data_IF_366154022233
#
_entry.id   IF_366154022233
#
_cell.length_a   1.000
_cell.length_b   1.000
_cell.length_c   1.000
_cell.angle_alpha   90.00
_cell.angle_beta   90.00
_cell.angle_gamma   90.00
#
_symmetry.space_group_name_H-M   'P 1'
#
loop_
_entity.id
_entity.type
_entity.pdbx_description
1 polymer ?
#
# COMPACT_ATOMS: atom_id res chain seq x y z
N UNK A 1 6.36 -11.72 -38.28
CA UNK A 1 7.78 -11.26 -37.91
C UNK A 1 7.59 -11.21 -36.20
N UNK A 2 7.68 -11.46 -35.24
CA UNK A 2 7.97 -11.44 -33.84
C UNK A 2 8.39 -10.04 -33.61
N UNK A 3 7.74 -9.10 -32.83
CA UNK A 3 8.44 -8.25 -32.92
C UNK A 3 8.31 -8.24 -31.07
N UNK A 4 9.91 -8.21 -30.88
CA UNK A 4 10.96 -8.41 -29.64
C UNK A 4 10.43 -7.01 -28.39
N UNK A 5 9.95 -6.23 -28.96
CA UNK A 5 9.93 -4.95 -28.25
C UNK A 5 8.16 -4.27 -28.31
N UNK A 6 7.63 -4.00 -27.42
CA UNK A 6 6.11 -3.11 -28.23
C UNK A 6 6.88 -1.65 -28.80
N UNK A 7 5.78 -1.29 -29.60
CA UNK A 7 5.98 -0.01 -30.40
C UNK A 7 5.66 1.18 -29.50
N UNK A 8 6.57 1.19 -28.09
CA UNK A 8 6.67 2.27 -27.61
C UNK A 8 7.84 3.07 -27.66
N UNK A 9 7.23 4.32 -27.85
CA UNK A 9 8.64 5.57 -28.13
C UNK A 9 8.23 6.65 -26.73
N UNK A 10 9.59 7.37 -26.55
CA UNK A 10 9.22 8.01 -25.42
C UNK A 10 8.34 9.27 -25.68
N UNK A 11 7.60 9.71 -27.18
CA UNK A 11 7.13 10.83 -27.82
C UNK A 11 5.45 10.04 -27.51
N UNK A 12 4.98 8.78 -27.44
CA UNK A 12 3.91 8.17 -27.37
C UNK A 12 3.64 7.76 -25.76
N UNK A 13 4.34 7.93 -24.90
CA UNK A 13 4.42 6.81 -23.80
C UNK A 13 3.60 6.76 -22.91
N UNK A 14 3.23 8.46 -23.04
CA UNK A 14 1.91 9.20 -22.00
C UNK A 14 0.75 8.54 -22.82
N UNK A 15 0.56 8.20 -23.84
CA UNK A 15 -0.63 7.84 -24.59
C UNK A 15 -0.87 6.18 -24.14
N UNK A 16 0.39 5.51 -24.01
CA UNK A 16 0.23 3.97 -23.99
C UNK A 16 0.42 3.55 -22.77
N UNK A 17 0.59 4.35 -22.09
CA UNK A 17 1.46 4.36 -20.82
C UNK A 17 0.89 5.01 -19.87
N UNK A 18 0.34 4.82 -18.79
CA UNK A 18 0.13 5.82 -17.30
C UNK A 18 0.50 5.17 -16.21
N UNK A 19 0.91 5.96 -14.99
CA UNK A 19 1.14 5.86 -13.94
C UNK A 19 0.06 5.63 -12.87
N UNK A 20 -1.25 6.34 -13.27
CA UNK A 20 -2.41 6.53 -12.97
C UNK A 20 -3.09 5.00 -12.43
N UNK A 21 -3.39 5.53 -11.06
CA UNK A 21 -3.66 3.68 -10.43
C UNK A 21 -5.16 4.41 -9.77
N UNK A 22 -5.92 3.40 -9.76
CA UNK A 22 -7.24 3.08 -8.56
C UNK A 22 -6.87 2.55 -7.36
N UNK A 23 -6.94 3.25 -6.22
CA UNK A 23 -6.41 3.00 -5.13
C UNK A 23 -7.88 2.13 -4.42
N UNK A 24 -7.82 1.21 -3.81
CA UNK A 24 -9.02 1.04 -3.14
C UNK A 24 -9.30 -0.35 -3.29
N UNK A 25 -11.01 -0.94 -2.89
CA UNK A 25 -11.47 -2.39 -2.89
C UNK A 25 -11.93 -2.02 -4.69
N UNK A 26 -11.39 -3.65 -4.89
CA UNK A 26 -11.56 -3.87 -6.74
C UNK A 26 -12.51 -4.71 -6.48
N UNK A 27 -13.90 -4.49 -7.59
CA UNK A 27 -14.85 -5.49 -7.56
C UNK A 27 -14.58 -6.75 -8.43
N UNK A 28 -15.58 -7.77 -8.54
CA UNK A 28 -15.63 -9.04 -9.52
C UNK A 28 -15.67 -8.17 -11.14
N UNK A 29 -14.27 -7.97 -11.67
CA UNK A 29 -14.88 -8.04 -13.14
C UNK A 29 -15.53 -8.76 -14.03
N UNK A 30 -15.97 -9.64 -13.91
CA UNK A 30 -17.00 -10.49 -14.22
C UNK A 30 -18.46 -9.84 -14.45
N UNK A 31 -18.68 -9.27 -13.12
CA UNK A 31 -19.65 -8.96 -13.08
C UNK A 31 -19.76 -7.08 -13.36
N UNK A 32 -21.37 -6.68 -13.37
CA UNK A 32 -21.55 -5.21 -13.78
C UNK A 32 -22.48 -4.40 -12.46
N UNK A 33 -21.48 -3.76 -12.02
CA UNK A 33 -22.26 -2.97 -11.36
C UNK A 33 -21.73 -1.50 -10.74
N UNK A 34 -22.20 -0.44 -10.07
CA UNK A 34 -21.45 0.39 -8.91
C UNK A 34 -20.13 0.32 -8.66
N UNK A 35 -20.08 -0.89 -8.08
CA UNK A 35 -18.94 -1.01 -7.01
C UNK A 35 -17.24 -0.74 -8.14
N UNK A 36 -17.24 -1.13 -8.95
CA UNK A 36 -16.13 -0.63 -9.86
C UNK A 36 -16.01 0.58 -9.67
N UNK A 37 -16.87 1.86 -9.54
CA UNK A 37 -16.51 2.87 -9.38
C UNK A 37 -15.68 3.33 -7.93
N UNK A 38 -15.71 1.93 -7.13
CA UNK A 38 -15.57 2.72 -5.81
C UNK A 38 -13.81 3.03 -5.26
N UNK A 39 -12.89 3.30 -6.29
CA UNK A 39 -11.92 3.35 -6.07
C UNK A 39 -11.58 4.82 -6.46
N UNK A 40 -10.72 5.38 -5.52
CA UNK A 40 -9.69 6.77 -5.46
C UNK A 40 -8.73 6.52 -6.51
N UNK A 41 -8.98 7.29 -7.83
CA UNK A 41 -7.86 7.66 -8.67
C UNK A 41 -6.73 8.83 -8.13
N UNK A 42 -5.47 7.75 -8.11
CA UNK A 42 -4.52 8.72 -8.00
C UNK A 42 -3.26 9.06 -9.15
N UNK A 43 -2.84 10.24 -9.78
CA UNK A 43 -2.45 10.03 -10.72
C UNK A 43 -1.05 9.58 -10.76
N UNK A 44 -0.62 9.29 -9.51
CA UNK A 44 1.04 8.47 -9.65
C UNK A 44 1.22 7.42 -8.43
N UNK A 45 1.54 6.75 -8.19
CA UNK A 45 1.72 5.81 -7.19
C UNK A 45 2.74 6.15 -5.79
N UNK A 46 3.24 7.37 -6.11
CA UNK A 46 4.13 7.95 -4.89
C UNK A 46 3.44 9.00 -4.68
N UNK A 47 3.24 9.55 -3.43
CA UNK A 47 2.39 10.09 -2.57
C UNK A 47 2.92 10.71 -1.88
N UNK A 48 2.34 12.33 -1.40
CA UNK A 48 3.44 13.06 -0.50
C UNK A 48 2.29 13.20 1.12
N UNK A 49 2.77 13.52 1.90
CA UNK A 49 2.17 13.65 3.37
C UNK A 49 1.10 14.09 3.12
N UNK A 50 0.15 15.36 2.73
CA UNK A 50 -0.76 15.59 2.09
C UNK A 50 -2.04 14.20 1.57
N UNK A 51 -1.62 14.18 0.51
CA UNK A 51 -1.89 13.09 -0.17
C UNK A 51 -2.12 11.59 0.83
N UNK A 52 -1.22 11.56 1.68
CA UNK A 52 -1.48 10.02 2.84
C UNK A 52 -2.42 10.50 3.70
N UNK A 53 -2.32 11.85 4.16
CA UNK A 53 -2.96 12.55 4.94
C UNK A 53 -5.27 12.60 4.57
N UNK A 54 -4.95 12.69 3.90
CA UNK A 54 -6.47 12.46 3.16
C UNK A 54 -6.95 11.03 3.19
N UNK A 55 -5.97 10.02 2.57
CA UNK A 55 -6.61 8.69 2.69
C UNK A 55 -6.65 8.29 4.14
N UNK A 56 -5.67 8.79 5.10
CA UNK A 56 -5.60 8.39 6.27
C UNK A 56 -7.04 8.88 7.01
N UNK A 57 -7.48 9.87 6.42
CA UNK A 57 -9.04 10.51 7.05
C UNK A 57 -10.15 10.91 5.80
N UNK A 58 -10.27 9.29 5.09
CA UNK A 58 -10.87 9.78 3.86
C UNK A 58 -12.45 9.61 4.01
N UNK A 59 -12.90 8.99 5.37
CA UNK A 59 -14.24 9.47 5.83
C UNK A 59 -14.75 10.52 6.10
N UNK A 60 -13.90 11.74 5.98
CA UNK A 60 -14.18 13.03 6.00
C UNK A 60 -14.49 13.80 4.69
N UNK A 61 -13.55 12.96 3.81
CA UNK A 61 -14.03 13.53 2.56
C UNK A 61 -15.18 12.90 1.86
N UNK A 62 -15.32 11.19 1.69
CA UNK A 62 -16.21 10.14 1.27
C UNK A 62 -16.89 9.48 2.43
N UNK A 63 -17.77 10.35 3.10
CA UNK A 63 -18.72 9.62 4.33
C UNK A 63 -19.03 7.84 3.81
N UNK A 64 -18.61 7.25 5.01
CA UNK A 64 -18.96 5.75 4.58
C UNK A 64 -17.82 4.68 4.36
N UNK A 65 -16.53 5.74 4.03
CA UNK A 65 -15.19 5.04 3.40
C UNK A 65 -13.94 4.75 4.74
N UNK A 66 -13.31 3.90 5.06
CA UNK A 66 -12.71 3.56 6.25
C UNK A 66 -11.48 3.19 5.90
N UNK A 67 -10.37 3.53 6.30
CA UNK A 67 -9.21 3.78 6.49
C UNK A 67 -8.42 3.54 7.81
N UNK A 68 -7.43 2.39 7.57
CA UNK A 68 -6.82 2.12 8.91
C UNK A 68 -5.57 1.82 8.77
N UNK A 69 -4.68 2.08 9.39
CA UNK A 69 -3.12 2.59 9.77
C UNK A 69 -2.59 1.60 10.79
N UNK A 70 -1.81 0.71 10.03
CA UNK A 70 -0.77 -0.12 11.18
C UNK A 70 0.46 -0.20 11.38
N UNK A 71 0.57 -0.10 12.67
CA UNK A 71 2.48 0.11 12.23
C UNK A 71 2.97 -1.29 12.37
N UNK A 72 4.20 -1.16 11.58
CA UNK A 72 4.82 -2.11 11.48
C UNK A 72 6.26 -1.75 12.31
N UNK A 73 5.71 -1.96 14.16
CA UNK A 73 7.02 -1.38 14.97
C UNK A 73 7.08 -2.34 15.62
N UNK A 74 8.37 -3.27 16.18
CA UNK A 74 8.68 -4.26 17.62
C UNK A 74 9.46 -3.70 18.85
N UNK A 75 9.45 -4.11 19.48
CA UNK A 75 10.38 -3.83 20.69
C UNK A 75 11.91 -4.66 20.40
N UNK A 76 12.87 -3.71 20.48
CA UNK A 76 13.99 -4.11 20.11
C UNK A 76 14.37 -5.24 20.89
N UNK A 77 14.58 -4.99 22.59
CA UNK A 77 14.38 -6.29 23.41
C UNK A 77 13.86 -8.03 22.81
N UNK A 78 13.04 -7.97 22.03
CA UNK A 78 12.06 -8.81 21.85
C UNK A 78 13.25 -9.74 20.52
N UNK A 79 14.01 -9.13 19.61
CA UNK A 79 14.86 -9.83 18.36
C UNK A 79 13.53 -10.29 17.83
N UNK A 80 14.52 -11.11 17.01
CA UNK A 80 14.10 -11.17 15.63
C UNK A 80 12.36 -12.09 16.40
N UNK A 81 12.24 -13.02 17.32
CA UNK A 81 10.93 -13.47 17.55
C UNK A 81 9.77 -12.15 17.95
N UNK A 82 10.51 -11.19 18.20
CA UNK A 82 9.30 -9.83 17.90
C UNK A 82 8.92 -9.27 17.16
N UNK A 83 9.73 -8.91 16.06
CA UNK A 83 9.84 -8.93 14.71
C UNK A 83 8.77 -10.21 14.00
N UNK A 84 9.13 -11.84 14.26
CA UNK A 84 7.85 -12.85 13.64
C UNK A 84 6.41 -12.73 14.28
N UNK A 85 6.83 -12.58 15.80
CA UNK A 85 5.37 -12.50 16.35
C UNK A 85 4.50 -11.03 15.68
N UNK A 86 5.27 -9.69 15.48
CA UNK A 86 4.77 -8.48 15.16
C UNK A 86 4.26 -8.63 13.90
N UNK A 87 4.90 -9.47 12.53
CA UNK A 87 4.04 -9.70 11.10
C UNK A 87 2.80 -10.76 11.38
N UNK A 88 3.25 -11.59 12.25
CA UNK A 88 1.59 -12.54 12.07
C UNK A 88 0.60 -11.69 12.77
N UNK A 89 0.91 -10.95 13.75
CA UNK A 89 0.04 -10.04 14.60
C UNK A 89 -1.02 -8.55 13.36
N UNK A 90 0.15 -8.48 12.48
CA UNK A 90 -0.15 -7.31 11.86
C UNK A 90 -1.19 -8.16 10.71
N UNK A 91 -1.04 -9.17 10.29
CA UNK A 91 -1.81 -10.15 9.25
C UNK A 91 -3.34 -10.22 9.55
N UNK A 92 -3.62 -10.33 11.14
CA UNK A 92 -4.54 -10.38 12.12
C UNK A 92 -5.43 -9.54 11.89
N UNK A 93 -4.24 -8.14 12.43
CA UNK A 93 -4.89 -6.67 12.20
C UNK A 93 -6.02 -6.24 10.92
N UNK A 94 -4.83 -6.77 9.77
CA UNK A 94 -5.20 -6.49 9.00
C UNK A 94 -6.85 -7.23 8.45
N UNK A 95 -7.11 -8.24 8.90
CA UNK A 95 -7.77 -9.33 8.45
C UNK A 95 -9.34 -8.91 8.80
N UNK A 96 -8.93 -8.59 10.69
CA UNK A 96 -10.09 -7.41 11.82
C UNK A 96 -10.63 -6.62 10.76
N UNK A 97 -9.77 -5.65 10.88
CA UNK A 97 -9.79 -4.30 9.94
C UNK A 97 -10.73 -4.40 8.29
N UNK A 98 -10.57 -5.57 7.95
CA UNK A 98 -11.26 -6.23 6.50
C UNK A 98 -12.59 -6.40 7.08
N UNK A 99 -12.99 -7.56 8.05
CA UNK A 99 -13.86 -7.65 8.58
C UNK A 99 -14.80 -6.27 9.35
N UNK A 100 -14.04 -5.60 9.56
CA UNK A 100 -14.90 -3.96 9.79
C UNK A 100 -15.26 -3.39 8.98
N UNK A 101 -14.93 -3.38 7.68
CA UNK A 101 -15.00 -3.05 6.60
C UNK A 101 -14.56 -2.00 6.00
N UNK A 102 -13.30 -1.89 6.43
CA UNK A 102 -12.10 -1.13 6.08
C UNK A 102 -11.89 -1.40 4.52
N UNK A 103 -11.73 -0.33 3.87
CA UNK A 103 -11.09 -0.15 2.16
C UNK A 103 -9.81 0.47 1.76
N UNK A 104 -9.01 0.75 3.07
CA UNK A 104 -7.92 1.45 2.32
C UNK A 104 -6.73 1.10 4.39
N UNK A 105 -5.76 0.11 3.86
CA UNK A 105 -5.09 -0.11 4.28
C UNK A 105 -3.65 0.40 4.47
N UNK A 106 -3.23 1.32 5.55
CA UNK A 106 -2.03 1.95 5.95
C UNK A 106 -0.65 1.63 6.80
N UNK A 107 0.39 0.99 5.88
CA UNK A 107 1.19 -0.01 6.86
C UNK A 107 2.31 1.14 6.90
N UNK A 108 2.77 1.55 8.17
CA UNK A 108 3.54 2.54 8.66
C UNK A 108 4.73 1.89 9.34
N UNK A 109 5.98 2.61 9.50
CA UNK A 109 7.00 2.59 9.64
C UNK A 109 7.63 3.40 10.80
N UNK A 110 6.47 4.22 10.68
CA UNK A 110 6.49 5.81 11.25
C UNK A 110 6.55 5.66 13.19
N UNK A 111 7.23 6.79 13.70
CA UNK A 111 7.11 6.93 15.24
C UNK A 111 7.94 5.70 16.05
N UNK A 112 9.24 5.06 14.86
CA UNK A 112 10.60 4.37 15.69
C UNK A 112 11.28 5.12 16.61
N UNK A 113 11.70 4.28 17.24
CA UNK A 113 12.51 4.89 18.58
C UNK A 113 13.54 3.95 18.90
N UNK A 114 14.06 4.24 19.97
CA UNK A 114 15.13 3.24 20.80
C UNK A 114 14.78 1.99 21.44
N UNK A 115 13.66 2.08 21.71
CA UNK A 115 12.69 1.04 22.16
C UNK A 115 11.92 0.52 21.45
N UNK A 116 11.17 0.57 19.91
CA UNK A 116 10.80 0.56 18.68
C UNK A 116 11.42 0.55 17.69
N UNK A 117 11.70 -0.77 17.15
CA UNK A 117 12.39 -1.02 16.25
C UNK A 117 11.28 -0.84 15.04
N UNK A 118 11.50 -0.41 13.92
CA UNK A 118 10.52 -0.61 12.40
C UNK A 118 11.02 -1.75 11.96
N UNK A 119 9.73 -2.51 11.35
CA UNK A 119 9.99 -3.87 10.16
C UNK A 119 10.09 -2.99 8.95
N UNK A 120 11.35 -3.64 8.06
CA UNK A 120 11.63 -3.33 7.09
C UNK A 120 11.04 -3.11 5.72
N UNK A 121 10.29 -1.86 5.41
CA UNK A 121 8.70 -1.70 4.55
C UNK A 121 8.17 -2.65 3.89
N UNK A 122 9.50 -3.19 3.09
CA UNK A 122 9.43 -4.72 1.88
C UNK A 122 8.99 -5.68 2.45
N UNK A 123 9.84 -6.05 3.67
CA UNK A 123 9.36 -7.39 4.27
C UNK A 123 7.70 -6.99 4.89
N UNK A 124 7.34 -5.76 5.32
CA UNK A 124 6.09 -5.37 5.80
C UNK A 124 4.86 -5.74 4.63
N UNK A 125 5.43 -5.26 3.61
CA UNK A 125 4.30 -4.92 2.36
C UNK A 125 4.09 -6.89 1.97
N UNK A 126 5.36 -7.15 1.82
CA UNK A 126 5.13 -8.45 1.27
C UNK A 126 4.32 -9.25 1.77
N UNK A 127 5.07 -9.41 2.85
CA UNK A 127 4.03 -10.16 3.95
C UNK A 127 2.80 -10.22 4.21
N UNK A 128 2.03 -8.49 4.21
CA UNK A 128 0.89 -8.62 4.49
C UNK A 128 0.00 -8.62 2.76
N UNK A 129 0.77 -8.57 2.16
CA UNK A 129 0.01 -8.67 0.51
C UNK A 129 -0.32 -10.24 0.30
N UNK A 130 1.17 -11.26 0.53
CA UNK A 130 0.71 -12.75 0.19
C UNK A 130 -0.07 -13.32 1.07
N UNK A 131 -0.13 -12.71 2.99
CA UNK A 131 -1.37 -13.33 3.19
C UNK A 131 -2.55 -12.87 2.68
N UNK A 132 -2.91 -11.38 2.24
CA UNK A 132 -4.19 -11.44 1.65
C UNK A 132 -4.64 -12.06 0.61
N UNK A 133 -3.03 -12.67 -0.51
CA UNK A 133 -3.70 -13.52 -1.57
C UNK A 133 -3.59 -14.81 -0.82
N UNK A 134 -3.33 -15.34 0.16
CA UNK A 134 -3.58 -16.78 0.32
C UNK A 134 -5.13 -16.74 1.35
N UNK A 135 -5.74 -15.81 2.14
CA UNK A 135 -7.16 -15.51 2.21
C UNK A 135 -7.91 -15.11 1.43
N UNK A 136 -7.58 -15.02 -0.17
CA UNK A 136 -8.50 -14.66 -0.95
C UNK A 136 -9.17 -13.07 -0.56
N UNK A 137 -8.85 -12.47 0.01
CA UNK A 137 -8.92 -10.78 0.48
C UNK A 137 -8.69 -9.90 -0.20
N UNK A 138 -7.27 -9.98 -0.71
CA UNK A 138 -6.44 -8.91 -1.41
C UNK A 138 -7.32 -7.59 -2.44
N UNK A 139 -8.33 -8.16 -2.92
CA UNK A 139 -9.18 -7.32 -3.87
C UNK A 139 -9.95 -6.86 -3.03
N UNK A 140 -10.00 -6.66 -1.43
CA UNK A 140 -11.16 -6.17 -0.96
C UNK A 140 -10.45 -4.83 -0.42
N UNK A 141 -8.99 -4.48 -0.33
CA UNK A 141 -8.83 -3.26 -0.10
C UNK A 141 -7.50 -2.90 -0.96
N UNK A 142 -7.20 -1.54 -0.86
CA UNK A 142 -5.92 -0.73 -1.28
C UNK A 142 -5.02 -0.60 -0.09
N UNK A 143 -3.94 -0.95 -0.50
CA UNK A 143 -2.42 -1.17 0.19
C UNK A 143 -1.92 0.09 0.05
N UNK A 144 -1.31 0.73 1.16
CA UNK A 144 -0.39 1.98 0.84
C UNK A 144 0.80 1.55 1.89
N UNK A 145 1.67 2.21 1.90
CA UNK A 145 3.15 2.02 2.23
C UNK A 145 3.22 3.38 2.74
N UNK A 146 3.77 3.71 3.73
CA UNK A 146 4.44 4.82 4.77
C UNK A 146 5.38 4.27 5.05
N UNK A 147 6.29 4.90 4.50
CA UNK A 147 7.91 4.07 4.27
C UNK A 147 8.50 5.30 4.55
N UNK A 148 9.86 5.13 5.25
CA UNK A 148 10.96 5.87 6.35
C UNK A 148 12.25 5.02 5.47
N UNK A 149 12.56 4.09 5.24
CA UNK A 149 13.56 3.30 4.13
C UNK A 149 13.40 3.20 2.84
N UNK A 150 12.09 3.77 2.43
CA UNK A 150 12.29 4.22 0.63
C UNK A 150 12.90 5.80 0.41
N UNK A 151 14.29 5.38 -0.27
CA UNK A 151 14.50 6.90 -0.36
C UNK A 151 14.94 6.84 -2.03
N UNK A 152 15.27 6.15 -2.83
CA UNK A 152 15.46 5.83 -4.17
C UNK A 152 14.17 4.91 -4.97
N UNK A 153 14.50 5.29 -6.33
CA UNK A 153 13.61 4.65 -7.40
C UNK A 153 13.37 3.13 -7.06
N UNK A 154 14.11 2.63 -6.67
CA UNK A 154 14.61 0.84 -6.70
C UNK A 154 13.88 0.51 -5.65
N UNK A 155 13.80 1.63 -4.62
CA UNK A 155 12.90 1.22 -3.21
C UNK A 155 11.92 1.30 -3.30
N UNK A 156 11.17 2.19 -3.77
CA UNK A 156 9.73 2.26 -4.77
C UNK A 156 9.39 0.93 -5.39
N UNK A 157 9.95 1.04 -6.23
CA UNK A 157 9.74 0.66 -7.36
C UNK A 157 9.31 -1.44 -7.01
N UNK A 158 10.23 -1.63 -5.81
CA UNK A 158 10.22 -3.11 -5.43
C UNK A 158 9.16 -3.03 -4.19
N UNK A 159 8.98 -2.09 -3.61
CA UNK A 159 7.34 -2.01 -2.50
C UNK A 159 6.32 -2.47 -3.54
N UNK A 160 6.47 -1.25 -5.03
CA UNK A 160 5.21 -1.36 -5.39
C UNK A 160 5.48 -2.95 -6.09
N UNK A 161 6.31 -3.66 -6.45
CA UNK A 161 6.37 -4.79 -7.42
C UNK A 161 5.72 -6.20 -6.20
N UNK A 162 6.20 -5.77 -4.95
CA UNK A 162 5.28 -6.15 -4.07
C UNK A 162 3.93 -6.16 -3.02
N UNK A 163 3.46 -5.57 -4.12
CA UNK A 163 2.13 -5.28 -3.77
C UNK A 163 1.34 -3.91 -2.82
N UNK A 164 2.28 -3.20 -3.03
CA UNK A 164 2.09 -1.75 -2.48
C UNK A 164 1.29 -1.00 -3.22
N UNK A 165 0.09 -0.49 -3.56
CA UNK A 165 -0.74 0.09 -4.38
C UNK A 165 -0.17 1.85 -4.62
N UNK A 166 0.10 2.21 -3.73
CA UNK A 166 1.02 3.38 -3.25
C UNK A 166 1.82 3.81 -2.22
N UNK A 167 3.02 4.60 -2.89
CA UNK A 167 3.93 4.50 -1.60
C UNK A 167 4.09 5.95 -1.03
N UNK A 168 4.14 6.34 0.16
CA UNK A 168 4.28 7.57 0.79
C UNK A 168 5.82 7.87 1.54
N UNK A 169 7.22 8.21 0.66
CA UNK A 169 8.62 8.00 1.09
C UNK A 169 8.48 9.08 1.89
N UNK A 170 7.86 8.93 3.59
CA UNK A 170 8.04 10.38 3.96
C UNK A 170 9.16 11.38 4.61
N UNK A 171 10.67 10.96 4.40
CA UNK A 171 11.68 11.69 4.60
C UNK A 171 11.93 11.93 3.31
N UNK A 172 12.06 12.26 1.97
CA UNK A 172 11.70 12.72 0.91
C UNK A 172 10.94 13.32 0.83
N UNK A 173 9.62 13.29 1.07
CA UNK A 173 8.85 14.25 0.41
C UNK A 173 9.09 15.97 1.15
N UNK A 174 9.65 16.09 2.07
CA UNK A 174 10.50 17.26 2.48
C UNK A 174 12.13 17.79 2.03
N UNK A 175 12.23 17.18 0.71
CA UNK A 175 13.06 17.63 -0.33
C UNK A 175 13.19 18.28 -1.57
#
# INVERSE_FOLDING_TARGET
AQVTNPPLDSIREEVVTSLRLGLGPEANLLSWGPDHARTVSLDFPVIDNDELAKIQHIDTALPGRTSVTIKGLYRVEAGKKGLEKRLAQMCHEVDEAIEDGAEFIVLSDRDSNKDLAPIPSLLMIAAVHHHLIRSETRMKVGLVVEAGDAREVHHIATLLGYGASAVNPYPVSYT
#
